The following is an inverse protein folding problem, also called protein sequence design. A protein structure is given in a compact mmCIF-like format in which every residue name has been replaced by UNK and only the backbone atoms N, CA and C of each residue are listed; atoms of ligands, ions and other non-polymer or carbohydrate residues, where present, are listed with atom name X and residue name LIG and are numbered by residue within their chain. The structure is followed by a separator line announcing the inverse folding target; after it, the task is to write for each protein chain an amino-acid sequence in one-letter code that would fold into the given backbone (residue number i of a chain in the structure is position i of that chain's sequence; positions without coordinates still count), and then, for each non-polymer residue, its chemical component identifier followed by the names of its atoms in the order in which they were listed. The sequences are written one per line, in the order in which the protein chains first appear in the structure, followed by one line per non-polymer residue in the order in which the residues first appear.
data_IF_554494959130
#
_entry.id   IF_554494959130
#
_cell.length_a   1.000
_cell.length_b   1.000
_cell.length_c   1.000
_cell.angle_alpha   90.00
_cell.angle_beta   90.00
_cell.angle_gamma   90.00
#
_symmetry.space_group_name_H-M   'P 1'
#
loop_
_entity.id
_entity.type
_entity.pdbx_description
1 polymer ?
#
# COMPACT_ATOMS: atom_id res chain seq x y z
N UNK A 1 14.17 4.28 -4.28
CA UNK A 1 13.60 5.41 -5.09
C UNK A 1 14.56 6.10 -6.07
N UNK A 2 14.53 6.35 -7.03
CA UNK A 2 15.34 7.45 -7.67
C UNK A 2 15.02 9.04 -7.62
N UNK A 3 15.15 9.48 -6.49
CA UNK A 3 14.46 11.29 -6.60
C UNK A 3 14.91 11.84 -7.53
N UNK A 4 15.57 11.48 -8.52
CA UNK A 4 16.37 12.43 -9.41
C UNK A 4 15.03 12.61 -10.75
N UNK A 5 15.08 11.04 -10.95
CA UNK A 5 13.74 10.40 -11.72
C UNK A 5 12.69 11.68 -12.07
N UNK A 6 12.48 11.89 -13.13
CA UNK A 6 11.51 12.59 -13.47
C UNK A 6 9.76 12.08 -13.15
N UNK A 7 9.88 10.68 -13.41
CA UNK A 7 8.68 9.92 -13.44
C UNK A 7 8.71 9.79 -11.42
N UNK A 8 9.48 10.17 -10.58
CA UNK A 8 9.07 9.89 -9.47
C UNK A 8 8.46 11.44 -9.05
N UNK A 9 7.19 10.96 -8.59
CA UNK A 9 5.88 12.14 -7.73
C UNK A 9 6.88 12.66 -6.56
N UNK A 10 6.02 13.82 -6.28
CA UNK A 10 5.87 14.22 -5.09
C UNK A 10 6.16 13.67 -3.77
N UNK A 11 4.99 13.00 -3.55
CA UNK A 11 5.23 12.25 -2.18
C UNK A 11 6.30 11.40 -2.36
N UNK A 12 6.62 10.16 -3.13
CA UNK A 12 7.29 9.34 -3.00
C UNK A 12 9.03 9.99 -3.03
N UNK A 13 9.28 11.19 -3.52
CA UNK A 13 10.43 11.72 -3.37
C UNK A 13 10.50 12.44 -2.25
N UNK A 14 9.41 12.98 -1.70
CA UNK A 14 9.82 13.65 -0.15
C UNK A 14 9.53 12.14 1.00
N UNK A 15 9.04 11.41 1.08
CA UNK A 15 8.99 10.12 1.66
C UNK A 15 10.68 9.71 1.24
N UNK A 16 11.17 9.71 0.42
CA UNK A 16 12.64 9.32 0.36
C UNK A 16 13.72 10.45 1.16
N UNK A 17 13.15 11.23 0.64
CA UNK A 17 14.40 12.24 1.04
C UNK A 17 14.30 12.44 3.05
N UNK A 18 12.66 12.15 3.03
CA UNK A 18 12.90 12.12 4.84
C UNK A 18 13.36 11.18 5.57
N UNK A 19 13.07 10.00 4.73
CA UNK A 19 14.50 9.32 5.29
C UNK A 19 16.05 9.09 5.02
N UNK A 20 16.11 9.77 4.23
CA UNK A 20 17.51 10.08 3.83
C UNK A 20 18.12 11.25 4.99
N UNK A 21 17.89 12.21 5.35
CA UNK A 21 17.58 12.82 6.62
C UNK A 21 17.75 12.55 7.58
N UNK A 22 16.87 11.37 7.99
CA UNK A 22 16.71 10.95 9.30
C UNK A 22 18.07 10.26 9.64
N UNK A 23 18.14 9.34 8.43
CA UNK A 23 19.81 8.84 8.57
C UNK A 23 20.94 9.07 8.97
N UNK A 24 20.80 10.27 7.95
CA UNK A 24 21.86 11.27 8.11
C UNK A 24 22.46 12.07 9.38
N UNK A 25 21.13 12.41 10.63
CA UNK A 25 20.64 13.14 11.43
C UNK A 25 21.82 11.81 12.40
N UNK A 26 21.16 11.11 12.54
CA UNK A 26 21.63 9.82 13.36
C UNK A 26 23.30 8.88 13.11
N UNK A 27 23.16 9.56 12.23
CA UNK A 27 24.56 9.19 11.84
C UNK A 27 25.87 10.50 12.00
N UNK A 28 25.66 11.74 12.34
CA UNK A 28 25.86 12.81 12.63
C UNK A 28 25.98 12.74 13.64
N UNK A 29 24.96 11.95 14.58
CA UNK A 29 25.19 11.62 15.79
C UNK A 29 25.94 10.90 16.75
N UNK A 30 26.68 9.90 15.51
CA UNK A 30 27.09 8.51 16.29
C UNK A 30 25.90 7.70 16.86
N UNK A 31 24.76 7.83 16.45
CA UNK A 31 23.86 7.22 17.19
C UNK A 31 22.82 6.52 16.13
N UNK A 32 23.87 5.98 14.67
CA UNK A 32 22.97 4.92 13.86
C UNK A 32 22.47 3.63 14.23
N UNK A 33 22.62 3.06 14.95
CA UNK A 33 22.03 2.11 15.89
C UNK A 33 20.34 2.75 16.67
N UNK A 34 20.25 3.56 16.90
CA UNK A 34 19.17 3.87 17.60
C UNK A 34 18.05 3.90 17.01
N UNK A 35 18.33 4.04 15.51
CA UNK A 35 17.14 4.31 14.28
C UNK A 35 16.67 2.82 13.32
N UNK A 36 15.74 2.27 13.46
CA UNK A 36 15.21 1.66 12.80
C UNK A 36 13.67 2.21 11.95
N UNK A 37 13.67 1.75 10.34
CA UNK A 37 12.90 2.07 9.49
C UNK A 37 11.88 1.39 9.26
N UNK A 38 10.59 1.31 8.91
CA UNK A 38 9.62 0.78 8.67
C UNK A 38 8.89 1.55 7.09
N UNK A 39 9.27 0.54 6.24
CA UNK A 39 8.35 1.20 4.89
C UNK A 39 7.53 0.47 4.54
N UNK A 40 5.84 0.53 4.83
CA UNK A 40 4.87 -0.06 4.63
C UNK A 40 4.65 0.14 3.37
N UNK A 41 4.24 -0.37 2.54
CA UNK A 41 3.45 -0.78 1.08
C UNK A 41 2.23 -0.50 1.59
N UNK A 42 1.06 -0.45 0.40
CA UNK A 42 -0.04 0.00 0.28
C UNK A 42 -1.01 -0.61 2.06
N UNK A 43 -1.44 -0.13 3.12
CA UNK A 43 -1.99 -0.09 4.07
C UNK A 43 -3.16 -0.95 3.83
N UNK A 44 -3.74 -1.69 3.83
CA UNK A 44 -5.05 -2.53 4.18
C UNK A 44 -5.13 -3.29 5.94
N UNK A 45 -6.45 -3.56 6.07
CA UNK A 45 -7.01 -3.79 7.36
C UNK A 45 -8.15 -3.70 7.76
N UNK A 46 -8.46 -3.48 8.80
CA UNK A 46 -9.77 -2.89 9.56
C UNK A 46 -9.45 -1.57 10.01
N UNK A 47 -10.37 -0.77 9.58
CA UNK A 47 -10.05 0.31 10.30
C UNK A 47 -10.44 1.00 11.84
N UNK A 48 -9.60 1.96 11.88
CA UNK A 48 -9.50 2.00 13.46
C UNK A 48 -10.58 3.34 13.90
N UNK A 49 -10.86 4.06 12.70
CA UNK A 49 -12.13 5.38 12.71
C UNK A 49 -12.80 5.34 12.07
N UNK A 50 -13.69 6.55 11.57
CA UNK A 50 -14.28 7.05 10.08
C UNK A 50 -13.62 7.74 9.04
N UNK A 51 -12.12 7.83 9.10
CA UNK A 51 -11.14 7.93 8.14
C UNK A 51 -10.38 6.97 7.76
N UNK A 52 -11.03 6.56 6.86
CA UNK A 52 -10.41 5.36 5.50
C UNK A 52 -8.94 5.45 5.59
N UNK A 53 -8.37 7.02 5.51
CA UNK A 53 -7.10 7.08 4.80
C UNK A 53 -7.18 6.88 3.13
N UNK A 54 -6.09 7.25 3.03
CA UNK A 54 -5.96 7.13 1.10
C UNK A 54 -5.59 5.76 1.06
N UNK A 55 -4.96 4.68 1.49
CA UNK A 55 -5.24 3.40 0.87
C UNK A 55 -6.41 2.51 0.59
N UNK A 56 -7.32 3.02 1.82
CA UNK A 56 -8.76 2.39 1.96
C UNK A 56 -9.69 3.13 1.38
N UNK A 57 -9.36 4.13 0.90
CA UNK A 57 -10.19 4.84 -0.55
C UNK A 57 -10.13 3.80 -1.63
N UNK A 58 -9.00 3.06 -1.73
CA UNK A 58 -8.68 2.28 -3.26
C UNK A 58 -9.59 1.13 -2.54
N UNK A 59 -10.24 0.62 -1.64
CA UNK A 59 -11.09 -0.62 -1.42
C UNK A 59 -12.16 0.10 -1.75
N UNK A 60 -12.94 1.01 -0.83
CA UNK A 60 -13.59 1.80 -1.46
C UNK A 60 -14.25 2.08 -2.62
N UNK A 61 -13.48 2.84 -3.38
CA UNK A 61 -13.59 2.69 -4.76
C UNK A 61 -14.03 1.17 -5.67
N UNK A 62 -13.24 0.42 -5.40
CA UNK A 62 -13.58 -1.38 -5.58
C UNK A 62 -15.46 -1.62 -5.22
N UNK A 63 -15.70 -1.42 -4.14
CA UNK A 63 -16.85 -1.31 -3.52
C UNK A 63 -17.99 -0.55 -4.04
N UNK A 64 -17.57 0.45 -4.18
CA UNK A 64 -18.41 1.56 -4.70
C UNK A 64 -19.35 0.87 -6.32
N UNK A 65 -18.27 0.25 -7.01
CA UNK A 65 -18.94 -0.13 -8.03
C UNK A 65 -19.15 0.58 -9.32
N UNK A 66 -18.26 2.04 -9.45
CA UNK A 66 -19.06 2.87 -9.81
C UNK A 66 -18.08 3.17 -11.69
N UNK A 67 -16.88 2.01 -11.23
CA UNK A 67 -16.25 2.22 -12.62
C UNK A 67 -16.41 0.86 -13.35
N UNK A 68 -17.05 0.34 -14.41
CA UNK A 68 -16.95 -1.27 -14.98
C UNK A 68 -15.62 -1.86 -15.19
N UNK A 69 -14.83 -1.56 -14.76
CA UNK A 69 -13.36 -1.77 -15.00
C UNK A 69 -11.79 -1.09 -14.10
N UNK A 70 -11.29 -1.48 -14.16
CA UNK A 70 -10.25 -0.64 -12.99
C UNK A 70 -8.75 -0.57 -13.85
N UNK A 71 -8.22 0.66 -13.71
CA UNK A 71 -7.29 0.61 -14.58
C UNK A 71 -5.72 -0.59 -14.25
N UNK A 72 -4.88 -0.70 -15.07
CA UNK A 72 -3.84 -1.55 -15.08
C UNK A 72 -3.00 -1.17 -14.04
N UNK A 73 -3.14 -1.11 -13.21
CA UNK A 73 -1.91 -0.60 -11.95
C UNK A 73 -1.93 -1.82 -10.75
N UNK A 74 -0.28 -1.94 -10.42
CA UNK A 74 -0.07 -2.80 -9.57
C UNK A 74 0.40 -2.28 -8.38
N UNK A 75 0.00 -2.72 -7.53
CA UNK A 75 0.47 -2.36 -5.63
C UNK A 75 0.90 -3.30 -5.11
N UNK A 76 1.72 -3.15 -4.19
CA UNK A 76 2.07 -3.86 -2.61
C UNK A 76 1.30 -3.51 -1.50
N UNK A 77 1.18 -4.58 -0.92
CA UNK A 77 0.11 -4.77 -0.05
C UNK A 77 0.47 -5.18 1.10
N UNK A 78 0.18 -4.30 2.53
CA UNK A 78 0.41 -4.78 3.58
C UNK A 78 -1.05 -4.67 4.90
N UNK A 79 -1.35 -5.45 5.59
CA UNK A 79 -1.68 -5.61 6.78
C UNK A 79 -1.30 -4.53 7.75
N UNK A 80 -2.11 -3.61 8.34
CA UNK A 80 -1.69 -3.22 9.36
C UNK A 80 -1.51 -3.32 10.38
N UNK A 81 -2.16 -4.55 10.88
CA UNK A 81 -2.21 -5.59 12.34
C UNK A 81 -0.55 -5.61 12.34
N UNK A 82 0.18 -6.03 10.80
CA UNK A 82 1.41 -6.53 10.77
C UNK A 82 2.47 -5.42 10.55
N UNK A 83 1.67 -3.99 10.22
CA UNK A 83 3.03 -2.50 10.01
C UNK A 83 2.74 -2.31 11.99
N UNK A 84 1.79 -2.45 12.64
CA UNK A 84 1.73 -2.34 13.92
C UNK A 84 2.64 -3.42 14.61
N UNK A 85 2.38 -4.33 14.44
CA UNK A 85 3.73 -5.45 15.23
C UNK A 85 4.78 -5.43 14.65
N UNK A 86 5.24 -4.86 13.72
CA UNK A 86 6.57 -4.40 13.30
C UNK A 86 7.15 -3.16 13.83
N UNK A 87 6.19 -2.31 13.77
CA UNK A 87 6.50 -1.53 14.42
C UNK A 87 6.94 -1.66 16.06
N UNK A 88 6.23 -2.09 16.69
CA UNK A 88 6.29 -2.65 18.20
C UNK A 88 7.86 -3.64 18.33
N UNK A 89 8.05 -4.89 17.52
CA UNK A 89 9.16 -5.51 17.09
C UNK A 89 10.51 -4.42 16.59
N UNK A 90 10.10 -3.40 16.08
CA UNK A 90 11.16 -2.13 15.82
C UNK A 90 11.62 -1.24 16.76
N UNK A 91 10.79 -1.00 18.00
CA UNK A 91 11.60 -0.59 19.12
C UNK A 91 11.47 -1.54 20.25
N UNK A 92 11.57 -2.52 20.34
CA UNK A 92 11.33 -3.47 21.41
C UNK A 92 12.70 -4.60 21.03
N UNK A 93 13.06 -4.86 19.82
CA UNK A 93 14.18 -6.25 19.60
C UNK A 93 15.42 -5.15 19.09
N UNK A 94 16.27 -5.56 19.72
CA UNK A 94 17.82 -4.83 19.58
C UNK A 94 18.27 -5.13 17.90
N UNK A 95 17.83 -6.22 17.56
CA UNK A 95 18.14 -6.99 16.19
C UNK A 95 17.32 -6.06 15.33
N UNK A 96 16.03 -4.77 15.37
CA UNK A 96 15.51 -3.76 14.44
C UNK A 96 16.98 -2.85 14.40
N UNK A 97 18.27 -2.34 15.21
CA UNK A 97 18.73 -1.26 15.47
C UNK A 97 19.54 -1.41 14.03
N UNK A 98 19.82 0.21 13.54
CA UNK A 98 20.39 0.24 12.19
C UNK A 98 19.48 -0.36 10.58
N UNK A 99 18.37 -0.74 10.97
CA UNK A 99 18.20 -1.73 10.07
C UNK A 99 16.87 -0.88 8.96
N UNK A 100 16.86 -1.57 7.94
CA UNK A 100 15.80 -0.89 7.08
C UNK A 100 14.51 -2.23 6.66
N UNK A 101 13.40 -2.05 6.93
CA UNK A 101 12.58 -3.06 6.96
C UNK A 101 11.26 -2.82 5.75
N UNK A 102 10.96 -3.17 4.76
CA UNK A 102 9.97 -3.21 3.86
C UNK A 102 9.04 -4.30 3.95
N UNK A 103 7.79 -3.70 4.74
CA UNK A 103 6.48 -4.10 5.02
C UNK A 103 5.96 -4.53 4.02
N UNK A 104 5.63 -5.48 3.20
CA UNK A 104 5.06 -5.97 1.57
C UNK A 104 4.45 -7.52 1.92
N UNK A 105 3.51 -7.94 1.77
CA UNK A 105 3.00 -9.37 1.79
C UNK A 105 3.25 -9.85 0.30
N UNK A 106 2.32 -8.78 -1.17
CA UNK A 106 2.81 -8.90 -2.02
C UNK A 106 2.29 -8.03 -3.18
N UNK A 107 2.62 -8.14 -4.37
CA UNK A 107 2.17 -6.99 -5.02
C UNK A 107 1.48 -7.69 -6.09
N UNK A 108 0.37 -6.81 -5.99
CA UNK A 108 -1.30 -7.68 -6.86
C UNK A 108 -1.56 -6.24 -7.89
N UNK A 109 -1.79 -7.00 -8.97
CA UNK A 109 -2.69 -5.78 -9.93
C UNK A 109 -3.94 -5.14 -9.34
N UNK A 110 -4.93 -4.10 -9.82
CA UNK A 110 -6.13 -3.88 -9.08
C UNK A 110 -6.62 -5.05 -9.21
N UNK A 111 -6.74 -5.28 -10.51
CA UNK A 111 -8.15 -6.68 -10.86
C UNK A 111 -7.76 -8.09 -10.20
N UNK A 112 -6.43 -7.99 -9.69
CA UNK A 112 -6.54 -9.24 -8.56
C UNK A 112 -7.05 -8.70 -7.46
N UNK A 113 -7.07 -7.35 -7.14
CA UNK A 113 -7.80 -7.13 -4.78
C UNK A 113 -9.37 -6.92 -5.77
N UNK A 114 -9.97 -6.90 -6.65
CA UNK A 114 -11.14 -7.19 -6.75
C UNK A 114 -11.67 -8.32 -7.13
N UNK A 115 -11.12 -9.41 -7.54
CA UNK A 115 -10.89 -10.53 -7.27
C UNK A 115 -10.55 -11.36 -6.22
N UNK A 116 -9.78 -10.72 -5.33
CA UNK A 116 -10.03 -11.20 -3.87
C UNK A 116 -11.57 -10.52 -2.79
N UNK A 117 -11.87 -9.01 -3.27
CA UNK A 117 -12.84 -8.53 -2.06
C UNK A 117 -14.52 -9.33 -3.09
N UNK A 118 -14.54 -9.47 -4.48
CA UNK A 118 -15.65 -10.08 -5.35
C UNK A 118 -16.64 -11.19 -4.43
N UNK A 119 -15.84 -12.41 -3.53
CA UNK A 119 -16.37 -13.24 -3.36
C UNK A 119 -16.98 -13.03 -1.81
N UNK A 120 -16.82 -11.87 -1.29
CA UNK A 120 -16.92 -11.31 0.35
C UNK A 120 -17.81 -10.38 0.09
N UNK A 121 -18.47 -9.75 -0.91
CA UNK A 121 -19.17 -8.86 -1.27
C UNK A 121 -20.29 -8.98 -2.52
N UNK A 122 -20.87 -9.98 -2.21
CA UNK A 122 -21.55 -10.94 -3.30
C UNK A 122 -23.09 -9.79 -3.87
N UNK A 123 -23.30 -8.90 -3.50
CA UNK A 123 -24.23 -8.08 -3.34
C UNK A 123 -23.88 -6.31 -3.59
N UNK A 124 -22.55 -6.38 -3.77
CA UNK A 124 -21.60 -5.38 -4.45
C UNK A 124 -20.95 -5.31 -6.00
N UNK A 125 -21.15 -4.87 -7.18
CA UNK A 125 -20.27 -4.25 -8.22
C UNK A 125 -18.79 -4.42 -8.34
N UNK A 126 -18.13 -5.11 -8.01
CA UNK A 126 -16.87 -4.85 -7.69
C UNK A 126 -16.05 -5.40 -9.06
N UNK A 127 -15.25 -4.61 -9.56
CA UNK A 127 -14.70 -4.58 -10.96
C UNK A 127 -13.65 -5.80 -10.76
N UNK A 128 -13.52 -6.65 -11.64
CA UNK A 128 -12.21 -7.31 -11.59
C UNK A 128 -11.60 -7.35 -13.61
N UNK A 129 -12.08 -6.57 -14.23
CA UNK A 129 -11.21 -6.64 -15.37
C UNK A 129 -10.34 -4.94 -15.87
N UNK A 130 -9.83 -5.30 -16.57
CA UNK A 130 -8.77 -4.20 -16.72
C UNK A 130 -9.02 -3.55 -17.71
N UNK A 131 -8.59 -1.66 -17.63
CA UNK A 131 -9.25 -1.06 -18.62
C UNK A 131 -8.37 -1.19 -19.95
N UNK A 132 -8.91 -1.17 -21.11
CA UNK A 132 -7.89 -0.98 -21.93
C UNK A 132 -6.89 0.36 -22.34
N UNK A 133 -5.88 0.27 -22.29
CA UNK A 133 -4.74 1.49 -22.47
C UNK A 133 -5.64 2.77 -22.88
N UNK A 134 -5.83 2.71 -24.03
CA UNK A 134 -6.88 3.76 -24.73
C UNK A 134 -7.51 4.38 -24.05
N UNK A 135 -8.75 3.43 -23.18
CA UNK A 135 -9.83 4.19 -22.78
C UNK A 135 -9.05 4.83 -21.29
N UNK A 136 -8.12 3.93 -20.71
CA UNK A 136 -7.33 4.81 -19.60
C UNK A 136 -7.23 6.28 -19.92
N UNK A 137 -6.74 6.13 -20.66
CA UNK A 137 -6.19 7.88 -21.41
C UNK A 137 -7.03 8.60 -21.42
N UNK A 138 -8.28 8.35 -21.90
CA UNK A 138 -9.88 8.99 -21.88
C UNK A 138 -10.21 9.26 -20.55
N UNK A 139 -10.05 8.28 -19.44
CA UNK A 139 -10.66 8.33 -18.51
C UNK A 139 -9.50 9.78 -17.71
N UNK A 140 -8.49 9.35 -17.53
CA UNK A 140 -7.43 10.30 -17.15
C UNK A 140 -7.94 11.93 -17.63
N UNK A 141 -8.34 12.44 -18.55
CA UNK A 141 -8.48 13.87 -19.06
C UNK A 141 -9.76 14.26 -17.97
N UNK A 142 -10.39 13.43 -17.15
CA UNK A 142 -11.38 13.62 -16.31
C UNK A 142 -11.22 13.09 -14.56
N UNK A 143 -9.93 12.37 -14.64
CA UNK A 143 -10.16 11.72 -13.09
C UNK A 143 -8.27 12.26 -13.21
N UNK A 144 -8.70 12.81 -11.84
CA UNK A 144 -6.94 13.87 -11.59
C UNK A 144 -6.06 13.06 -10.59
N UNK A 145 -6.55 11.78 -9.75
CA UNK A 145 -5.65 10.87 -9.63
C UNK A 145 -5.32 10.13 -10.84
N UNK A 146 -5.87 9.39 -11.65
CA UNK A 146 -5.52 8.34 -12.59
C UNK A 146 -4.52 9.08 -13.21
N UNK A 147 -4.89 10.87 -13.69
CA UNK A 147 -3.53 11.19 -14.46
C UNK A 147 -2.36 11.49 -14.00
N UNK A 148 -2.48 12.01 -12.51
CA UNK A 148 -1.14 12.22 -11.48
C UNK A 148 -0.33 10.63 -11.26
N UNK A 149 -0.91 9.11 -11.62
CA UNK A 149 -0.53 7.80 -11.44
C UNK A 149 -0.12 7.62 -13.08
N UNK A 150 -0.65 8.23 -13.84
CA UNK A 150 -0.44 7.44 -15.49
C UNK A 150 1.41 6.96 -15.41
N UNK A 151 2.24 7.29 -15.22
CA UNK A 151 3.50 6.83 -15.53
C UNK A 151 3.47 5.35 -14.40
N UNK A 152 2.87 5.39 -13.56
CA UNK A 152 2.83 3.71 -12.91
C UNK A 152 1.83 3.05 -13.67
N UNK A 153 1.24 3.06 -14.57
CA UNK A 153 0.32 1.77 -15.53
C UNK A 153 1.55 0.91 -16.34
N UNK A 154 0.72 -0.14 -16.30
CA UNK A 154 1.07 -1.48 -16.71
C UNK A 154 2.07 -1.83 -16.33
N UNK A 155 3.18 -1.08 -15.01
CA UNK A 155 4.07 -1.71 -14.25
C UNK A 155 4.19 -2.32 -12.79
N UNK A 156 4.50 -3.43 -12.89
CA UNK A 156 4.72 -4.29 -11.51
C UNK A 156 5.60 -4.20 -10.86
N UNK A 157 5.80 -3.55 -10.08
CA UNK A 157 6.48 -2.64 -8.91
C UNK A 157 7.06 -4.22 -8.01
N UNK A 158 7.49 -4.97 -8.16
CA UNK A 158 7.99 -6.22 -7.03
C UNK A 158 8.87 -5.61 -5.77
N UNK A 159 8.16 -5.92 -4.87
CA UNK A 159 9.07 -5.50 -3.53
C UNK A 159 9.68 -6.70 -2.60
N UNK A 160 10.38 -6.64 -1.97
CA UNK A 160 10.81 -7.61 -1.22
C UNK A 160 10.62 -7.32 0.03
N UNK A 161 9.64 -7.98 0.86
CA UNK A 161 8.88 -7.81 2.04
C UNK A 161 9.31 -9.12 2.99
N UNK A 162 10.54 -10.09 2.57
CA UNK A 162 10.53 -11.52 3.41
C UNK A 162 11.57 -11.17 4.47
N UNK A 163 11.81 -9.76 4.89
CA UNK A 163 12.54 -9.08 6.17
C UNK A 163 11.05 -9.13 7.37
N UNK A 164 10.12 -8.68 6.75
CA UNK A 164 9.45 -8.61 8.07
C UNK A 164 8.35 -9.87 8.19
N UNK A 165 8.25 -10.79 7.17
CA UNK A 165 8.06 -12.32 7.93
C UNK A 165 8.94 -12.41 8.86
N UNK A 166 10.13 -12.67 8.52
CA UNK A 166 11.29 -13.20 9.26
C UNK A 166 11.30 -12.26 10.70
N UNK A 167 11.07 -10.99 10.75
CA UNK A 167 10.75 -10.25 11.82
C UNK A 167 9.69 -10.66 12.85
N UNK A 168 8.85 -11.11 12.37
CA UNK A 168 7.51 -11.49 13.23
C UNK A 168 7.76 -12.76 13.69
N UNK A 169 8.83 -13.44 13.41
CA UNK A 169 8.49 -14.93 13.12
C UNK A 169 7.52 -15.79 12.35
N UNK A 170 6.54 -15.22 11.41
CA UNK A 170 5.35 -15.86 10.75
C UNK A 170 5.57 -15.25 9.49
N UNK A 171 4.08 -15.85 8.82
CA UNK A 171 3.78 -15.33 7.61
C UNK A 171 3.21 -13.87 8.03
N UNK A 172 3.14 -13.56 6.98
CA UNK A 172 2.11 -11.45 6.89
C UNK A 172 0.80 -12.19 6.66
N UNK A 173 -0.19 -11.38 6.94
CA UNK A 173 -1.43 -11.64 7.10
C UNK A 173 -1.84 -11.61 5.49
N UNK A 174 -2.32 -12.65 4.59
CA UNK A 174 -2.51 -12.43 3.20
C UNK A 174 -3.24 -11.32 2.89
N UNK A 175 -2.58 -10.37 1.29
CA UNK A 175 -3.43 -9.43 1.02
C UNK A 175 -4.87 -10.00 0.81
N UNK A 176 -5.67 -10.71 0.58
CA UNK A 176 -6.84 -11.07 -0.02
C UNK A 176 -7.43 -11.19 1.64
N UNK A 177 -7.04 -11.43 2.81
CA UNK A 177 -7.60 -11.44 4.28
C UNK A 177 -7.80 -9.74 4.46
N UNK A 178 -6.44 -8.95 4.47
CA UNK A 178 -6.19 -7.55 4.20
C UNK A 178 -7.20 -6.76 3.60
N UNK A 179 -7.77 -6.94 2.92
CA UNK A 179 -8.18 -6.13 2.08
C UNK A 179 -10.12 -6.59 2.19
N UNK A 180 -10.11 -7.54 2.37
CA UNK A 180 -11.58 -7.93 2.88
C UNK A 180 -11.94 -7.45 4.47
N UNK A 181 -10.80 -7.39 5.48
CA UNK A 181 -11.32 -6.73 6.26
C UNK A 181 -11.67 -5.13 6.26
N UNK A 182 -10.42 -4.62 5.26
CA UNK A 182 -10.55 -3.00 5.24
C UNK A 182 -12.49 -3.33 5.02
N UNK A 183 -12.71 -3.69 3.71
CA UNK A 183 -13.71 -3.47 3.40
C UNK A 183 -15.01 -3.85 3.88
N UNK A 184 -15.39 -4.81 4.99
CA UNK A 184 -15.70 -5.09 5.82
C UNK A 184 -15.97 -3.86 7.23
N UNK A 185 -14.91 -3.33 7.28
CA UNK A 185 -15.09 -1.84 8.23
C UNK A 185 -15.75 -1.21 7.69
N UNK A 186 -15.05 -0.82 6.03
CA UNK A 186 -15.71 0.48 4.77
C UNK A 186 -17.31 0.24 5.12
N UNK A 187 -18.03 -1.15 5.30
CA UNK A 187 -19.24 -1.06 5.83
C UNK A 187 -19.64 -0.94 6.75
N UNK A 188 -19.05 -1.43 7.84
CA UNK A 188 -19.34 -0.87 9.30
C UNK A 188 -19.36 0.50 9.67
N UNK A 189 -18.70 0.88 9.06
CA UNK A 189 -18.61 2.60 9.26
C UNK A 189 -19.57 3.21 8.77
N UNK A 190 -20.10 2.30 7.50
CA UNK A 190 -21.23 3.10 6.93
C UNK A 190 -20.80 3.91 5.57
N UNK A 191 -19.33 4.09 5.09
CA UNK A 191 -18.68 4.65 4.33
C UNK A 191 -18.83 4.07 2.54
N UNK A 192 -19.25 3.04 2.56
CA UNK A 192 -19.52 2.51 1.43
C UNK A 192 -21.01 1.66 1.48
#
# INVERSE_FOLDING_TARGET
TNVDSPSTGAYPKSKTLAEREAWRLMDAAGRHDDLAVINPAGIFGPLLDEDPGTSSTLVRRLLDGKLPAVPKLAMSVVDVRDVAALQVDAMTNPAAAGQRCIASEGTYWMSDMGRMLRPAFPDRRVPTAELPAWLLRLVALFDRDLRDNMHEMGTMKRVDGQRGAQRLGRPLIPAAAASIATGKSLVEHGLV
#
